data_IF_082012261630
#
_entry.id   IF_082012261630
#
_cell.length_a   1.000
_cell.length_b   1.000
_cell.length_c   1.000
_cell.angle_alpha   90.00
_cell.angle_beta   90.00
_cell.angle_gamma   90.00
#
_symmetry.space_group_name_H-M   'P 1'
#
loop_
_entity.id
_entity.type
_entity.pdbx_description
1 polymer ?
#
# COMPACT_ATOMS: atom_id res chain seq x y z
N UNK A 1 7.34 28.95 -24.81
CA UNK A 1 6.74 27.79 -23.75
C UNK A 1 5.92 26.63 -24.09
N UNK A 2 6.69 25.67 -24.78
CA UNK A 2 6.04 24.41 -25.17
C UNK A 2 4.93 23.70 -23.92
N UNK A 3 4.19 22.69 -25.13
CA UNK A 3 2.71 21.80 -24.38
C UNK A 3 3.39 20.93 -22.97
N UNK A 4 4.76 20.57 -24.04
CA UNK A 4 5.47 19.36 -23.04
C UNK A 4 6.16 19.46 -21.96
N UNK A 5 6.45 21.34 -21.76
CA UNK A 5 7.09 21.69 -20.35
C UNK A 5 6.25 21.66 -19.22
N UNK A 6 4.60 22.24 -19.59
CA UNK A 6 3.47 22.46 -18.95
C UNK A 6 2.92 20.72 -18.54
N UNK A 7 3.09 20.15 -18.92
CA UNK A 7 2.90 18.40 -18.75
C UNK A 7 3.83 17.71 -17.81
N UNK A 8 5.24 18.18 -18.12
CA UNK A 8 5.99 17.66 -17.25
C UNK A 8 6.00 18.31 -15.53
N UNK A 9 6.38 19.91 -15.65
CA UNK A 9 5.78 20.80 -14.84
C UNK A 9 4.62 20.07 -13.56
N UNK A 10 3.36 19.60 -14.27
CA UNK A 10 2.10 19.29 -13.60
C UNK A 10 2.27 17.80 -13.38
N UNK A 11 2.80 17.00 -13.81
CA UNK A 11 3.46 15.87 -13.62
C UNK A 11 3.78 15.53 -11.96
N UNK A 12 5.03 16.64 -12.45
CA UNK A 12 6.02 16.56 -10.95
C UNK A 12 5.93 16.91 -9.88
N UNK A 13 3.99 18.20 -9.89
CA UNK A 13 3.96 18.69 -8.85
C UNK A 13 2.90 17.35 -8.05
N UNK A 14 1.63 16.23 -8.79
CA UNK A 14 1.45 15.56 -8.58
C UNK A 14 1.77 14.36 -8.27
N UNK A 15 3.16 14.13 -8.38
CA UNK A 15 4.09 13.22 -7.74
C UNK A 15 4.58 13.60 -6.61
N UNK A 16 4.52 15.29 -6.40
CA UNK A 16 4.91 15.83 -4.94
C UNK A 16 4.21 15.87 -3.83
N UNK A 17 2.77 15.99 -4.28
CA UNK A 17 1.92 15.53 -3.78
C UNK A 17 1.11 14.34 -3.35
N UNK A 18 1.51 13.37 -4.21
CA UNK A 18 1.08 12.12 -3.34
C UNK A 18 2.38 11.93 -2.02
N UNK A 19 3.64 11.89 -2.18
CA UNK A 19 4.58 11.52 -1.31
C UNK A 19 4.43 12.54 -0.31
N UNK A 20 3.67 13.55 -0.50
CA UNK A 20 3.03 14.48 1.19
C UNK A 20 2.32 13.75 1.73
N UNK A 21 1.14 13.55 0.66
CA UNK A 21 -0.10 12.47 1.54
C UNK A 21 0.69 11.50 1.93
N UNK A 22 1.08 10.79 1.36
CA UNK A 22 2.12 9.49 1.72
C UNK A 22 2.25 9.51 3.04
N UNK A 23 3.90 9.78 3.37
CA UNK A 23 4.12 10.56 4.59
C UNK A 23 3.35 10.95 5.73
N UNK A 24 2.12 11.60 5.30
CA UNK A 24 1.01 12.12 6.26
C UNK A 24 0.18 10.96 7.07
N UNK A 25 -0.18 10.10 5.93
CA UNK A 25 -0.70 8.85 6.23
C UNK A 25 0.14 7.42 7.34
N UNK A 26 1.14 7.55 6.63
CA UNK A 26 2.47 6.69 7.62
C UNK A 26 2.59 7.08 8.93
N UNK A 27 2.14 8.72 9.03
CA UNK A 27 2.61 9.62 9.96
C UNK A 27 1.71 9.45 10.78
N UNK A 28 0.35 8.92 10.50
CA UNK A 28 -0.74 9.17 11.38
C UNK A 28 -1.38 7.88 11.75
N UNK A 29 -0.76 6.52 10.79
CA UNK A 29 -0.61 5.12 11.07
C UNK A 29 0.38 4.93 12.44
N UNK A 30 1.17 5.48 12.72
CA UNK A 30 2.91 5.55 13.85
C UNK A 30 1.86 5.68 14.75
N UNK A 31 1.20 7.15 14.91
CA UNK A 31 0.87 7.50 15.88
C UNK A 31 -0.52 6.49 16.30
N UNK A 32 -1.06 5.82 15.65
CA UNK A 32 -2.12 5.05 15.84
C UNK A 32 -1.56 3.70 16.70
N UNK A 33 -0.69 3.09 16.14
CA UNK A 33 -0.26 1.98 16.30
C UNK A 33 0.98 2.56 17.90
N UNK A 34 0.99 3.92 18.33
CA UNK A 34 1.70 4.39 19.18
C UNK A 34 0.28 4.35 20.16
N UNK A 35 -0.37 4.57 20.29
CA UNK A 35 -1.90 4.28 20.93
C UNK A 35 -2.32 3.33 21.46
N UNK A 36 -2.13 2.37 20.11
CA UNK A 36 -2.95 1.05 20.13
C UNK A 36 -2.31 0.02 21.15
N UNK A 37 -0.99 0.42 21.10
CA UNK A 37 0.04 -0.05 21.97
C UNK A 37 0.10 -1.67 21.44
N UNK A 38 1.14 -2.79 21.96
CA UNK A 38 1.82 -4.29 20.95
C UNK A 38 0.81 -4.86 21.21
N UNK A 39 -0.01 -5.42 22.54
CA UNK A 39 -1.27 -6.24 23.04
C UNK A 39 -2.35 -6.39 22.10
N UNK A 40 -3.12 -5.17 21.88
CA UNK A 40 -3.87 -4.66 20.92
C UNK A 40 -3.40 -4.78 19.51
N UNK A 41 -2.55 -4.24 19.28
CA UNK A 41 -2.02 -4.90 17.63
C UNK A 41 -1.44 -6.25 17.07
N UNK A 42 -1.20 -6.91 18.44
CA UNK A 42 -0.97 -8.16 18.21
C UNK A 42 -2.38 -9.26 18.42
N UNK A 43 -3.39 -8.80 18.87
CA UNK A 43 -4.55 -9.43 19.13
C UNK A 43 -5.48 -9.04 16.86
N UNK A 44 -5.52 -7.53 17.28
CA UNK A 44 -6.14 -7.16 15.63
C UNK A 44 -5.21 -8.51 14.44
N UNK A 45 -3.82 -8.23 14.84
CA UNK A 45 -3.25 -9.13 13.78
C UNK A 45 -4.16 -10.70 13.77
N UNK A 46 -3.79 -11.53 14.97
CA UNK A 46 -4.35 -12.41 14.82
C UNK A 46 -5.89 -12.64 14.29
N UNK A 47 -6.49 -11.77 14.33
CA UNK A 47 -7.87 -11.44 13.76
C UNK A 47 -7.97 -11.13 12.47
N UNK A 48 -6.70 -10.38 12.08
CA UNK A 48 -6.94 -10.08 10.84
C UNK A 48 -7.61 -11.31 9.04
N UNK A 49 -6.75 -12.13 10.10
CA UNK A 49 -7.27 -13.50 8.94
C UNK A 49 -8.78 -13.83 8.54
N UNK A 50 -9.63 -13.29 9.66
CA UNK A 50 -11.13 -13.81 9.71
C UNK A 50 -11.77 -12.44 9.41
N UNK A 51 -10.92 -11.42 9.37
CA UNK A 51 -11.52 -10.22 8.73
C UNK A 51 -11.46 -10.12 6.96
N UNK A 52 -10.36 -10.71 6.78
CA UNK A 52 -9.92 -10.55 5.24
C UNK A 52 -10.70 -11.51 4.02
N UNK A 53 -11.49 -10.72 3.21
CA UNK A 53 -11.74 -11.51 2.06
C UNK A 53 -10.76 -11.81 1.04
N UNK A 54 -10.25 -12.67 1.53
CA UNK A 54 -9.15 -13.08 0.38
C UNK A 54 -9.26 -14.20 -1.23
N UNK A 55 -8.64 -14.25 -1.59
CA UNK A 55 -9.16 -15.14 -3.25
C UNK A 55 -10.36 -15.98 -3.44
N UNK A 56 -11.39 -15.90 -3.61
CA UNK A 56 -12.54 -16.60 -4.07
C UNK A 56 -12.76 -16.78 -5.28
N UNK A 57 -12.86 -18.24 -6.12
CA UNK A 57 -12.91 -18.61 -7.02
C UNK A 57 -14.42 -17.92 -7.92
N UNK A 58 -15.19 -17.43 -6.99
CA UNK A 58 -16.64 -17.15 -7.48
C UNK A 58 -16.62 -15.57 -7.54
N UNK A 59 -16.03 -15.27 -6.35
CA UNK A 59 -16.73 -14.04 -5.35
C UNK A 59 -15.44 -12.85 -5.41
N UNK A 60 -14.09 -13.21 -5.48
CA UNK A 60 -13.37 -12.68 -5.41
C UNK A 60 -11.79 -13.29 -6.54
N UNK A 61 -12.49 -13.85 -7.22
CA UNK A 61 -11.15 -14.55 -8.24
C UNK A 61 -9.74 -14.05 -8.07
N UNK A 62 -9.37 -12.62 -8.65
CA UNK A 62 -8.13 -11.91 -8.09
C UNK A 62 -7.81 -11.06 -6.62
N UNK A 63 -8.68 -11.40 -5.96
CA UNK A 63 -8.39 -11.05 -4.59
C UNK A 63 -7.13 -11.73 -4.09
N UNK A 64 -6.44 -10.79 -3.59
CA UNK A 64 -5.05 -10.72 -3.04
C UNK A 64 -4.77 -11.33 -1.62
N UNK A 65 -3.88 -12.37 -1.03
CA UNK A 65 -3.94 -12.59 0.32
C UNK A 65 -3.57 -11.26 1.28
N UNK A 66 -3.58 -11.63 2.45
CA UNK A 66 -3.14 -10.72 3.42
C UNK A 66 -1.23 -10.68 2.90
N UNK A 67 -1.09 -9.14 3.11
CA UNK A 67 0.44 -8.76 3.00
C UNK A 67 1.16 -7.78 4.26
N UNK A 68 2.04 -8.01 4.19
CA UNK A 68 3.14 -7.44 4.73
C UNK A 68 2.90 -6.04 5.22
N UNK A 69 2.04 -5.54 6.25
CA UNK A 69 1.91 -3.93 6.49
C UNK A 69 3.33 -2.73 6.60
N UNK A 70 3.91 -2.23 5.70
CA UNK A 70 5.36 -1.71 5.81
C UNK A 70 5.03 -0.65 7.17
N UNK A 71 4.09 -0.44 7.79
CA UNK A 71 4.36 0.16 9.02
C UNK A 71 4.40 -0.21 10.05
N UNK A 72 3.49 -1.59 10.57
CA UNK A 72 3.59 -2.25 12.12
C UNK A 72 4.41 -3.50 11.78
N UNK A 73 4.61 -4.11 10.39
CA UNK A 73 5.04 -5.46 10.22
C UNK A 73 4.38 -6.40 10.52
N UNK A 74 3.16 -6.28 10.69
CA UNK A 74 1.98 -7.51 10.56
C UNK A 74 1.30 -8.18 8.96
N UNK A 75 1.08 -9.25 8.74
CA UNK A 75 0.35 -9.63 7.76
C UNK A 75 -0.64 -9.21 7.90
N UNK A 76 -1.31 -8.38 7.92
CA UNK A 76 -2.62 -7.76 8.09
C UNK A 76 -3.09 -6.36 6.78
N UNK A 77 -2.45 -6.38 5.91
CA UNK A 77 -2.64 -5.33 4.75
C UNK A 77 -3.10 -6.28 3.59
N UNK A 78 -5.00 -5.77 4.01
CA UNK A 78 -5.58 -6.36 3.02
C UNK A 78 -6.34 -5.12 1.92
N UNK A 79 -5.11 -5.81 0.40
CA UNK A 79 -5.29 -4.97 -0.95
C UNK A 79 -7.09 -5.57 -2.06
N UNK A 80 -7.16 -4.66 -2.42
CA UNK A 80 -7.62 -4.80 -3.98
C UNK A 80 -6.59 -5.57 -4.78
N UNK A 81 -7.00 -6.15 -5.52
CA UNK A 81 -6.38 -6.66 -6.92
C UNK A 81 -5.18 -6.11 -7.72
N UNK A 82 -3.91 -6.54 -7.71
CA UNK A 82 -2.84 -5.54 -7.79
C UNK A 82 -3.19 -4.71 -9.67
N UNK A 83 -2.24 -3.71 -9.11
CA UNK A 83 -2.65 -2.41 -10.19
C UNK A 83 -1.70 -2.55 -11.54
N UNK A 84 -1.56 -1.82 -12.68
CA UNK A 84 -1.70 -2.71 -13.74
C UNK A 84 -0.22 -3.28 -14.32
N UNK A 85 0.86 -2.87 -13.27
CA UNK A 85 1.86 -3.85 -13.38
C UNK A 85 2.02 -5.25 -12.68
N UNK A 86 0.94 -5.28 -12.28
CA UNK A 86 1.10 -7.19 -12.25
C UNK A 86 1.73 -7.74 -10.98
N UNK A 87 2.44 -6.37 -10.43
CA UNK A 87 3.00 -6.97 -8.96
C UNK A 87 2.76 -7.33 -7.37
N UNK A 88 1.32 -7.90 -8.10
CA UNK A 88 0.32 -7.61 -6.86
C UNK A 88 0.18 -6.88 -5.51
N UNK A 89 0.78 -5.39 -6.07
CA UNK A 89 0.71 -4.25 -4.83
C UNK A 89 -0.63 -3.37 -5.41
N UNK A 90 -1.76 -3.47 -4.50
CA UNK A 90 -2.68 -2.69 -4.64
C UNK A 90 -3.37 -1.53 -3.68
N UNK A 91 -4.44 -0.85 -4.10
CA UNK A 91 -5.07 -0.04 -3.05
C UNK A 91 -5.45 -1.10 -1.46
N UNK A 92 -5.34 -0.33 -0.54
CA UNK A 92 -5.92 -1.32 0.63
C UNK A 92 -5.30 -0.60 1.45
N UNK A 93 -5.86 -1.32 2.89
CA UNK A 93 -5.68 -0.86 4.35
C UNK A 93 -5.00 -2.01 4.77
N UNK A 94 -4.18 -1.73 6.13
CA UNK A 94 -4.24 -2.69 6.83
C UNK A 94 -4.67 -2.77 7.82
N UNK A 95 -5.50 -3.75 8.72
CA UNK A 95 -6.46 -4.11 9.79
C UNK A 95 -6.01 -3.91 11.55
N UNK A 96 -4.82 -3.73 11.22
CA UNK A 96 -3.73 -3.46 12.32
C UNK A 96 -3.66 -1.62 13.04
N UNK A 97 -3.26 -1.35 12.07
CA UNK A 97 -2.78 0.38 11.83
C UNK A 97 -3.77 1.08 11.84
N UNK A 98 -4.57 0.50 10.67
CA UNK A 98 -5.41 1.61 9.57
C UNK A 98 -4.28 2.48 8.41
N UNK A 99 -3.59 1.69 8.17
CA UNK A 99 -2.46 2.26 7.31
C UNK A 99 -2.80 2.62 5.67
N UNK A 100 -3.63 3.39 5.05
CA UNK A 100 -4.21 3.32 3.80
C UNK A 100 -3.35 3.22 2.82
N UNK A 101 -3.16 2.51 1.79
CA UNK A 101 -2.29 2.65 1.09
C UNK A 101 -2.98 3.47 -0.48
N UNK A 102 -2.64 4.28 -1.03
CA UNK A 102 -3.57 4.86 -2.20
C UNK A 102 -2.98 4.68 -3.56
N UNK A 103 -3.80 4.80 -4.77
CA UNK A 103 -3.52 4.32 -6.12
C UNK A 103 -2.44 4.79 -6.36
N UNK A 104 -1.64 6.15 -5.90
CA UNK A 104 -0.60 6.84 -6.42
C UNK A 104 0.52 6.34 -5.55
N UNK A 105 0.10 5.71 -4.60
CA UNK A 105 1.46 4.95 -3.74
C UNK A 105 1.81 3.42 -3.78
N UNK A 106 0.55 2.84 -4.17
CA UNK A 106 0.77 1.68 -4.80
C UNK A 106 1.13 1.31 -6.45
N UNK A 107 1.18 2.69 -7.15
CA UNK A 107 1.89 2.63 -8.48
C UNK A 107 3.14 3.27 -8.40
N UNK A 108 3.83 3.94 -7.08
CA UNK A 108 4.94 3.62 -6.56
C UNK A 108 5.96 2.56 -6.08
N UNK A 109 4.96 1.93 -5.50
CA UNK A 109 5.67 1.38 -4.75
C UNK A 109 5.49 -0.30 -5.86
N UNK A 110 5.19 -0.88 -6.61
CA UNK A 110 4.93 -1.28 -7.94
C UNK A 110 5.84 -0.83 -8.78
N UNK A 111 6.31 0.13 -8.89
CA UNK A 111 7.54 0.89 -9.64
C UNK A 111 8.78 0.29 -9.47
N UNK A 112 8.99 0.85 -7.92
CA UNK A 112 10.11 0.30 -7.22
C UNK A 112 10.48 -0.87 -7.05
N UNK A 113 9.56 -2.06 -6.70
CA UNK A 113 9.47 -3.52 -6.64
C UNK A 113 9.92 -4.03 -7.82
N UNK A 114 9.62 -3.49 -9.24
CA UNK A 114 9.62 -3.42 -10.48
C UNK A 114 11.06 -3.34 -10.98
N UNK A 115 11.30 -2.12 -10.39
CA UNK A 115 13.29 -1.51 -10.46
C UNK A 115 13.89 -2.92 -9.44
N UNK A 116 13.52 -2.87 -8.71
CA UNK A 116 14.54 -4.12 -7.82
C UNK A 116 14.60 -5.58 -8.43
N UNK A 117 13.10 -5.80 -9.23
CA UNK A 117 13.39 -7.25 -9.66
C UNK A 117 14.16 -7.23 -10.97
N UNK A 118 14.10 -6.31 -11.67
CA UNK A 118 14.33 -6.16 -12.91
C UNK A 118 16.20 -5.65 -12.90
N UNK A 119 16.64 -5.48 -11.85
CA UNK A 119 17.70 -4.55 -12.32
C UNK A 119 18.60 -5.47 -10.54
N UNK A 120 18.01 -6.12 -9.97
CA UNK A 120 18.91 -6.81 -8.88
C UNK A 120 20.37 -7.26 -9.28
N UNK A 121 20.52 -7.52 -10.64
CA UNK A 121 21.90 -8.52 -11.09
C UNK A 121 22.56 -7.36 -11.81
N UNK A 122 22.48 -5.94 -11.18
CA UNK A 122 23.59 -4.90 -12.06
C UNK A 122 24.85 -4.85 -10.46
#
# INVERSE_FOLDING_TARGET
MSLMVLDAEREDRHEQSASEEDRREWARALKRLERLGKEEADRRAAEAAELHEGRHPKHNPDGLDLQDCLVCNYTAFSSEAGGELGMQIGVGQCLVCHYERSPAIAAQEARELLYETRWADD
#
